data_IF_285844695585
#
_entry.id   IF_285844695585
#
_cell.length_a   1.000
_cell.length_b   1.000
_cell.length_c   1.000
_cell.angle_alpha   90.00
_cell.angle_beta   90.00
_cell.angle_gamma   90.00
#
_symmetry.space_group_name_H-M   'P 1'
#
loop_
_entity.id
_entity.type
_entity.pdbx_description
1 polymer ?
#
# COMPACT_ATOMS: atom_id res chain seq x y z
N UNK A 1 200.18 -11.61 181.47
CA UNK A 1 199.70 -10.29 179.71
C UNK A 1 198.21 -10.49 179.65
N UNK A 2 198.63 -8.16 180.76
CA UNK A 2 197.38 -7.71 180.61
C UNK A 2 197.06 -6.56 180.16
N UNK A 3 198.04 -5.88 179.94
CA UNK A 3 198.13 -5.05 179.01
C UNK A 3 197.34 -4.51 177.57
N UNK A 4 197.57 -5.89 176.80
CA UNK A 4 196.07 -5.91 175.71
C UNK A 4 194.31 -5.57 176.05
N UNK A 5 194.30 -5.97 177.35
CA UNK A 5 192.97 -5.49 177.64
C UNK A 5 193.10 -4.19 177.67
N UNK A 6 194.16 -3.90 178.55
CA UNK A 6 193.58 -2.76 179.04
C UNK A 6 193.54 -1.27 177.84
N UNK A 7 194.24 -1.81 177.14
CA UNK A 7 194.18 -1.05 176.11
C UNK A 7 192.85 -1.02 175.22
N UNK A 8 192.21 -2.22 175.02
CA UNK A 8 191.02 -2.35 174.16
C UNK A 8 189.84 -1.71 175.44
N UNK A 9 190.08 -1.96 176.77
CA UNK A 9 188.75 -1.38 177.49
C UNK A 9 189.28 0.36 177.22
N UNK A 10 190.01 0.77 177.38
CA UNK A 10 190.29 2.65 176.94
C UNK A 10 189.76 2.44 176.01
N UNK A 11 190.28 2.10 174.81
CA UNK A 11 189.80 2.29 173.63
C UNK A 11 188.12 2.22 173.78
N UNK A 12 187.16 1.41 173.90
CA UNK A 12 185.63 1.36 174.36
C UNK A 12 185.68 2.32 174.88
N UNK A 13 186.10 2.94 176.15
CA UNK A 13 185.45 3.90 176.98
C UNK A 13 185.34 4.86 176.58
N UNK A 14 186.57 5.39 175.42
CA UNK A 14 186.68 6.50 174.33
C UNK A 14 185.59 6.25 173.45
N UNK A 15 185.43 5.17 172.97
CA UNK A 15 184.55 5.66 172.03
C UNK A 15 182.86 5.49 172.20
N UNK A 16 182.56 4.68 173.28
CA UNK A 16 181.60 4.95 174.13
C UNK A 16 181.02 6.80 174.93
N UNK A 17 182.46 7.30 174.74
CA UNK A 17 182.18 8.79 175.41
C UNK A 17 182.41 9.69 174.05
N UNK A 18 182.12 9.46 172.90
CA UNK A 18 182.32 9.65 171.93
C UNK A 18 180.83 9.49 171.18
N UNK A 19 180.38 8.45 171.36
CA UNK A 19 178.62 7.54 171.18
C UNK A 19 177.76 9.02 171.75
N UNK A 20 178.20 8.57 173.10
CA UNK A 20 177.57 9.73 174.20
C UNK A 20 177.11 11.12 173.65
N UNK A 21 177.95 11.65 173.05
CA UNK A 21 178.23 12.85 172.49
C UNK A 21 177.13 13.64 171.38
N UNK A 22 177.18 11.98 170.81
CA UNK A 22 176.33 12.04 168.54
C UNK A 22 175.09 11.88 169.10
N UNK A 23 174.55 11.32 170.56
CA UNK A 23 173.12 10.91 170.24
C UNK A 23 172.24 12.13 170.40
N UNK A 24 172.78 13.42 171.45
CA UNK A 24 171.69 14.31 171.58
C UNK A 24 171.52 15.47 170.16
N UNK A 25 172.52 15.44 169.43
CA UNK A 25 172.66 16.24 168.11
C UNK A 25 171.43 15.66 167.03
N UNK A 26 171.26 13.74 167.38
CA UNK A 26 170.73 13.50 166.46
C UNK A 26 168.90 13.38 166.72
N UNK A 27 168.54 13.60 167.91
CA UNK A 27 167.80 13.61 168.58
C UNK A 27 167.09 14.98 168.62
N UNK A 28 167.48 16.05 168.55
CA UNK A 28 167.07 17.38 168.55
C UNK A 28 166.83 17.36 167.27
N UNK A 29 168.00 16.89 165.72
CA UNK A 29 166.91 17.03 164.88
C UNK A 29 165.99 16.50 164.32
N UNK A 30 165.54 15.36 164.39
CA UNK A 30 164.78 14.77 165.08
C UNK A 30 163.61 15.15 164.94
N UNK A 31 163.33 15.32 166.01
CA UNK A 31 161.78 16.24 167.10
C UNK A 31 161.53 17.91 166.09
N UNK A 32 162.81 18.37 165.66
CA UNK A 32 162.39 19.91 164.71
C UNK A 32 161.74 18.90 163.50
N UNK A 33 162.20 18.14 163.08
CA UNK A 33 161.56 17.14 161.70
C UNK A 33 160.15 16.86 161.95
N UNK A 34 159.54 16.22 162.97
CA UNK A 34 158.39 15.80 163.74
C UNK A 34 157.58 16.98 163.87
N UNK A 35 158.09 18.18 164.51
CA UNK A 35 156.90 19.17 165.11
C UNK A 35 156.42 20.03 163.83
N UNK A 36 157.59 20.21 162.82
CA UNK A 36 157.02 20.64 161.48
C UNK A 36 156.58 19.96 160.50
N UNK A 37 156.54 18.97 161.12
CA UNK A 37 155.49 17.99 159.99
C UNK A 37 153.88 18.00 160.62
N UNK A 38 154.03 17.92 161.96
CA UNK A 38 152.74 18.20 162.37
C UNK A 38 152.13 19.69 162.36
N UNK A 39 153.06 20.68 162.86
CA UNK A 39 152.76 21.93 162.54
C UNK A 39 151.80 22.29 161.02
N UNK A 40 152.30 21.70 160.01
CA UNK A 40 151.87 21.72 158.89
C UNK A 40 150.80 20.53 158.13
N UNK A 41 149.75 20.08 159.74
CA UNK A 41 148.96 19.05 159.16
C UNK A 41 147.99 19.37 160.32
N UNK A 42 148.35 19.94 161.16
CA UNK A 42 147.20 20.47 162.09
C UNK A 42 146.44 21.75 162.02
N UNK A 43 145.37 22.14 161.67
CA UNK A 43 144.56 23.45 161.84
C UNK A 43 144.84 23.91 163.10
N UNK A 44 145.71 25.17 163.07
CA UNK A 44 145.50 25.73 164.45
C UNK A 44 145.21 27.07 164.49
N UNK A 45 145.17 27.93 163.18
CA UNK A 45 144.68 29.09 162.90
C UNK A 45 143.27 29.43 162.55
N UNK A 46 141.77 30.53 163.44
CA UNK A 46 140.49 30.61 163.20
C UNK A 46 140.10 31.43 161.85
N UNK A 47 141.69 32.42 161.07
CA UNK A 47 141.30 32.27 159.83
C UNK A 47 140.89 31.45 158.76
N UNK A 48 142.35 30.37 159.04
CA UNK A 48 141.89 29.12 158.26
C UNK A 48 140.68 28.40 158.41
N UNK A 49 140.04 28.31 159.23
CA UNK A 49 138.77 27.53 159.09
C UNK A 49 137.56 28.75 159.09
N UNK A 50 137.65 30.10 159.25
CA UNK A 50 136.50 31.10 158.74
C UNK A 50 136.72 31.08 157.16
N UNK A 51 138.13 30.99 156.57
CA UNK A 51 138.22 30.87 155.64
C UNK A 51 137.58 29.24 154.43
N UNK A 52 137.82 28.46 155.34
CA UNK A 52 137.05 26.84 154.25
C UNK A 52 135.93 27.10 155.12
N UNK A 53 135.35 27.78 155.45
CA UNK A 53 134.09 28.01 155.69
C UNK A 53 133.30 29.41 154.93
N UNK A 54 133.98 30.10 154.59
CA UNK A 54 133.56 30.94 153.47
C UNK A 54 133.48 30.62 152.56
N UNK A 55 134.80 29.34 151.91
CA UNK A 55 135.01 28.38 150.70
C UNK A 55 134.21 27.95 150.44
N UNK A 56 133.44 27.42 151.56
CA UNK A 56 132.33 26.39 151.15
C UNK A 56 130.62 27.08 151.03
N UNK A 57 130.71 28.15 151.67
CA UNK A 57 129.83 29.14 151.29
C UNK A 57 129.85 29.32 149.49
N UNK A 58 130.65 29.69 149.48
CA UNK A 58 131.24 30.26 147.93
C UNK A 58 130.64 29.14 146.91
N UNK A 59 131.01 27.96 147.47
CA UNK A 59 130.85 26.89 146.56
C UNK A 59 129.48 26.32 146.63
N UNK A 60 128.59 26.35 147.67
CA UNK A 60 127.60 26.05 147.54
C UNK A 60 126.63 27.57 147.23
N UNK A 61 127.12 28.91 147.08
CA UNK A 61 126.42 29.85 146.52
C UNK A 61 126.89 30.09 145.07
N UNK A 62 127.88 29.28 144.90
CA UNK A 62 128.17 28.90 142.91
C UNK A 62 127.30 28.09 142.63
N UNK A 63 127.36 26.79 143.64
CA UNK A 63 126.11 25.66 142.93
C UNK A 63 125.26 26.05 142.78
N UNK A 64 124.51 26.78 143.93
CA UNK A 64 122.80 27.28 143.48
C UNK A 64 123.11 28.50 142.62
N UNK A 65 123.73 29.01 142.22
CA UNK A 65 123.59 30.23 140.78
C UNK A 65 123.87 29.50 140.13
N UNK A 66 124.71 28.40 139.89
CA UNK A 66 124.37 27.69 138.30
C UNK A 66 123.28 26.69 138.56
N UNK A 67 122.65 26.07 139.44
CA UNK A 67 121.28 25.49 139.12
C UNK A 67 120.62 26.60 138.69
N UNK A 68 120.76 27.34 139.34
CA UNK A 68 119.50 28.87 138.79
C UNK A 68 119.76 29.09 137.78
N UNK A 69 120.89 29.26 137.06
CA UNK A 69 121.29 29.67 135.64
C UNK A 69 120.92 28.40 134.50
N UNK A 70 121.37 27.01 135.26
CA UNK A 70 120.80 25.70 134.47
C UNK A 70 119.00 26.01 133.96
N UNK A 71 118.33 26.35 135.48
CA UNK A 71 116.94 26.03 136.14
C UNK A 71 116.23 27.07 134.84
N UNK A 72 117.28 28.21 134.85
CA UNK A 72 116.75 29.77 134.08
C UNK A 72 116.24 29.16 132.51
N UNK A 73 117.75 28.30 132.12
CA UNK A 73 118.05 28.16 131.00
C UNK A 73 116.95 27.06 130.00
N UNK A 74 116.61 26.26 131.30
CA UNK A 74 115.84 25.04 130.90
C UNK A 74 114.22 25.54 130.58
N UNK A 75 114.00 26.43 131.37
CA UNK A 75 112.66 27.52 131.65
C UNK A 75 112.23 28.20 130.18
N UNK A 76 113.52 29.19 129.80
CA UNK A 76 114.21 29.82 128.35
C UNK A 76 113.62 28.66 127.22
N UNK A 77 114.57 27.92 127.46
CA UNK A 77 114.12 26.64 126.43
C UNK A 77 112.86 26.15 126.59
N UNK A 78 112.33 26.20 127.23
CA UNK A 78 110.76 25.20 127.47
C UNK A 78 109.77 26.07 126.96
N UNK A 79 109.98 27.03 127.15
CA UNK A 79 108.99 28.53 126.53
C UNK A 79 108.94 28.53 125.35
N UNK A 80 110.40 28.74 124.86
CA UNK A 80 111.00 29.13 123.32
C UNK A 80 110.17 28.03 122.50
N UNK A 81 110.15 26.40 123.30
CA UNK A 81 110.15 24.88 122.53
C UNK A 81 108.19 25.06 122.55
N UNK A 82 107.77 25.69 123.69
CA UNK A 82 106.26 25.75 123.64
C UNK A 82 105.64 27.02 122.77
N UNK A 83 106.03 27.71 122.31
CA UNK A 83 106.64 28.66 121.66
C UNK A 83 106.33 28.31 119.94
N UNK A 84 107.15 27.39 119.59
CA UNK A 84 107.89 26.84 118.33
C UNK A 84 106.48 26.05 118.29
N UNK A 85 105.80 25.13 119.18
CA UNK A 85 104.87 24.05 119.15
C UNK A 85 103.70 24.78 118.70
N UNK A 86 103.06 25.93 119.47
CA UNK A 86 102.61 26.81 119.28
C UNK A 86 102.14 27.39 117.59
N UNK A 87 103.06 27.70 117.28
CA UNK A 87 103.46 28.48 115.78
C UNK A 87 103.15 27.18 114.78
N UNK A 88 103.93 25.98 115.03
CA UNK A 88 103.85 24.73 114.49
C UNK A 88 102.12 24.35 114.02
N UNK A 89 101.21 24.03 115.33
CA UNK A 89 100.08 23.59 115.17
C UNK A 89 99.14 24.68 115.15
N UNK A 90 99.34 26.35 114.76
CA UNK A 90 98.57 26.74 113.80
C UNK A 90 99.01 26.36 112.67
N UNK A 91 99.67 26.52 111.90
CA UNK A 91 100.23 26.52 110.96
C UNK A 91 99.72 24.73 110.16
N UNK A 92 99.70 23.68 111.19
CA UNK A 92 98.99 22.82 110.93
C UNK A 92 97.42 22.69 110.72
N UNK A 93 96.79 23.33 111.39
CA UNK A 93 95.27 23.64 111.61
C UNK A 93 95.17 25.08 110.20
N UNK A 94 95.57 25.42 109.86
CA UNK A 94 95.71 26.31 108.99
C UNK A 94 96.16 25.35 107.79
N UNK A 95 96.85 24.52 107.48
CA UNK A 95 97.11 23.33 106.27
C UNK A 95 95.74 22.51 106.24
N UNK A 96 95.28 21.80 107.43
CA UNK A 96 94.00 20.88 107.34
C UNK A 96 92.70 22.04 107.20
N UNK A 97 92.50 23.26 107.13
CA UNK A 97 91.99 24.25 106.63
C UNK A 97 91.62 24.24 104.95
N UNK A 98 92.87 24.16 104.81
CA UNK A 98 93.41 24.60 103.38
C UNK A 98 92.98 23.21 102.69
N UNK A 99 93.00 21.88 103.01
CA UNK A 99 92.73 20.91 102.93
C UNK A 99 91.67 20.72 102.65
N UNK A 100 90.60 21.14 103.88
CA UNK A 100 89.59 20.54 103.96
C UNK A 100 88.55 21.14 102.41
N UNK A 101 89.36 22.76 102.15
CA UNK A 101 88.49 23.14 101.16
C UNK A 101 88.87 23.07 100.08
N UNK A 102 90.32 22.66 99.62
CA UNK A 102 90.18 21.83 98.58
C UNK A 102 89.79 20.62 98.48
N UNK A 103 89.33 19.82 99.33
CA UNK A 103 89.15 18.33 99.17
C UNK A 103 87.37 18.49 98.74
N UNK A 104 87.14 19.78 99.71
CA UNK A 104 85.33 20.32 98.86
C UNK A 104 85.43 20.42 97.76
N UNK A 105 86.83 21.47 96.86
CA UNK A 105 86.74 21.82 95.49
C UNK A 105 86.69 20.60 94.95
N UNK A 106 87.42 19.69 94.97
CA UNK A 106 87.63 18.29 94.71
C UNK A 106 86.55 17.55 94.26
N UNK A 107 85.51 17.03 95.30
CA UNK A 107 84.26 16.80 95.35
C UNK A 107 83.25 17.19 94.30
N UNK A 108 83.24 19.09 94.36
CA UNK A 108 82.45 19.60 93.73
C UNK A 108 82.84 19.42 91.88
N UNK A 109 83.89 19.46 92.12
CA UNK A 109 84.78 19.64 90.60
C UNK A 109 84.31 18.36 89.95
N UNK A 110 84.50 16.55 90.79
CA UNK A 110 83.76 15.62 90.37
C UNK A 110 82.91 15.51 90.21
N UNK A 111 81.98 15.83 90.69
CA UNK A 111 80.45 16.38 91.08
C UNK A 111 80.06 16.78 89.09
N UNK A 112 80.57 17.52 89.24
CA UNK A 112 80.23 18.73 88.11
C UNK A 112 80.95 17.64 87.06
N UNK A 113 81.85 17.60 86.78
CA UNK A 113 82.25 16.17 85.52
C UNK A 113 81.47 14.87 85.48
N UNK A 114 80.58 14.39 86.44
CA UNK A 114 80.46 13.39 86.33
C UNK A 114 78.78 13.94 85.78
N UNK A 115 78.29 14.70 86.14
CA UNK A 115 77.17 15.27 85.56
C UNK A 115 77.42 15.46 84.15
N UNK A 116 78.67 16.37 83.71
CA UNK A 116 78.79 17.09 82.51
C UNK A 116 78.98 15.52 81.11
N UNK A 117 79.70 14.65 82.46
CA UNK A 117 79.68 13.14 81.18
C UNK A 117 78.47 12.60 80.90
N UNK A 118 77.43 12.62 82.07
CA UNK A 118 76.18 12.15 81.70
C UNK A 118 75.28 12.96 80.60
N UNK A 119 75.83 13.95 80.84
CA UNK A 119 74.64 15.45 80.25
C UNK A 119 75.23 14.65 78.39
N UNK A 120 76.75 14.60 77.91
CA UNK A 120 77.07 14.29 76.73
C UNK A 120 76.75 13.43 76.60
N UNK A 121 76.77 11.63 77.21
CA UNK A 121 76.03 10.51 76.89
C UNK A 121 74.56 10.89 76.12
N UNK A 122 73.96 11.55 77.67
CA UNK A 122 72.42 11.94 76.78
C UNK A 122 72.26 12.58 75.56
N UNK A 123 73.28 13.89 75.51
CA UNK A 123 73.08 14.39 73.94
C UNK A 123 73.59 13.46 73.02
N UNK A 124 74.37 12.43 73.22
CA UNK A 124 74.79 11.81 72.22
C UNK A 124 74.14 10.66 71.99
N UNK A 125 73.49 9.81 72.79
CA UNK A 125 72.00 9.03 72.43
C UNK A 125 71.09 9.52 71.61
N UNK A 126 70.37 11.12 71.68
CA UNK A 126 69.82 11.81 71.56
C UNK A 126 70.33 12.15 69.73
N UNK A 127 71.55 12.05 69.50
CA UNK A 127 72.12 12.62 68.29
C UNK A 127 72.03 11.42 67.83
N UNK A 128 72.38 10.04 68.31
CA UNK A 128 72.33 9.15 67.36
C UNK A 128 70.73 8.65 66.88
N UNK A 129 69.96 8.70 68.00
CA UNK A 129 68.74 8.73 67.59
C UNK A 129 67.86 9.38 66.70
N UNK A 130 68.52 10.81 66.55
CA UNK A 130 67.77 12.10 65.68
C UNK A 130 68.48 11.69 64.08
N UNK A 131 69.54 10.78 64.47
CA UNK A 131 70.50 10.87 62.99
C UNK A 131 70.10 9.62 62.19
N UNK A 132 69.27 8.41 63.01
CA UNK A 132 68.78 7.31 62.31
C UNK A 132 67.20 7.35 62.16
N UNK A 133 66.67 8.53 62.79
CA UNK A 133 65.20 8.76 62.55
C UNK A 133 65.47 10.06 61.06
N UNK A 134 66.42 10.98 60.88
CA UNK A 134 66.86 11.49 59.73
C UNK A 134 67.10 10.44 58.54
N UNK A 135 67.40 9.53 58.80
CA UNK A 135 68.38 8.66 57.31
C UNK A 135 66.93 7.54 56.81
N UNK A 136 65.81 7.05 58.32
CA UNK A 136 64.60 6.66 57.80
C UNK A 136 63.88 7.65 56.77
N UNK A 137 63.41 9.29 57.62
CA UNK A 137 63.02 9.93 57.00
C UNK A 137 63.57 9.88 55.22
N UNK A 138 64.65 10.46 55.16
CA UNK A 138 65.04 10.22 53.65
C UNK A 138 65.01 9.08 52.67
N UNK A 139 65.14 7.90 53.32
CA UNK A 139 65.02 6.70 52.63
C UNK A 139 63.26 6.48 52.55
N UNK A 140 62.58 6.94 53.26
CA UNK A 140 60.83 7.21 53.15
C UNK A 140 60.57 8.49 51.92
N UNK A 141 61.65 9.23 51.74
CA UNK A 141 61.56 10.12 50.94
C UNK A 141 61.99 9.64 49.72
N UNK A 142 62.76 9.02 49.64
CA UNK A 142 63.69 8.50 47.92
C UNK A 142 62.87 7.72 47.58
N UNK A 143 61.79 6.19 48.48
CA UNK A 143 60.77 5.64 48.11
C UNK A 143 59.83 6.18 47.50
N UNK A 144 59.51 7.15 48.21
CA UNK A 144 58.37 8.07 47.53
C UNK A 144 58.31 9.16 46.03
N UNK A 145 59.54 9.46 46.27
CA UNK A 145 59.95 10.15 44.77
C UNK A 145 60.01 9.02 43.83
N UNK A 146 60.25 7.73 44.25
CA UNK A 146 60.27 6.74 43.69
C UNK A 146 58.89 5.83 42.29
N UNK A 147 58.00 6.23 43.47
CA UNK A 147 56.65 5.98 43.84
C UNK A 147 56.03 7.24 42.91
N UNK A 148 56.13 8.24 43.10
CA UNK A 148 55.81 9.21 42.05
C UNK A 148 56.48 9.26 41.24
N UNK A 149 57.35 8.82 40.40
CA UNK A 149 58.09 9.03 39.17
C UNK A 149 57.17 7.26 38.72
N UNK A 150 57.17 6.56 39.56
CA UNK A 150 56.27 5.09 38.66
C UNK A 150 54.59 5.75 37.93
N UNK A 151 54.33 6.47 39.36
CA UNK A 151 52.88 6.74 39.15
C UNK A 151 52.58 7.95 37.85
N UNK A 152 53.84 9.05 37.60
CA UNK A 152 53.84 9.69 37.02
C UNK A 152 54.20 9.24 35.05
N UNK A 153 54.81 8.30 35.25
CA UNK A 153 54.87 7.22 34.22
C UNK A 153 54.14 6.49 33.24
N UNK A 154 53.41 6.66 34.66
CA UNK A 154 51.89 5.18 34.19
C UNK A 154 50.93 6.42 34.04
N UNK A 155 50.77 7.62 34.34
CA UNK A 155 49.87 8.63 34.40
C UNK A 155 49.69 8.77 32.80
N UNK A 156 50.96 9.56 32.43
CA UNK A 156 51.94 9.91 30.94
C UNK A 156 51.30 8.67 30.18
N UNK A 157 51.39 7.23 30.00
CA UNK A 157 51.48 6.46 29.24
C UNK A 157 49.70 6.17 29.17
N UNK A 158 48.86 6.11 30.54
CA UNK A 158 47.50 6.24 30.27
C UNK A 158 46.72 7.24 30.01
N UNK A 159 46.79 8.51 29.79
CA UNK A 159 47.28 9.57 28.39
C UNK A 159 47.44 9.63 27.43
N UNK A 160 48.24 8.59 26.75
CA UNK A 160 48.81 8.65 25.48
C UNK A 160 48.14 7.46 24.95
N UNK A 161 47.56 6.53 25.62
CA UNK A 161 46.40 5.37 25.67
C UNK A 161 45.20 6.28 25.50
N UNK A 162 44.80 7.00 26.22
CA UNK A 162 43.68 7.71 26.32
C UNK A 162 43.50 8.40 24.68
N UNK A 163 44.52 9.55 24.39
CA UNK A 163 44.42 10.85 23.20
C UNK A 163 44.55 9.52 21.98
N UNK A 164 45.25 8.26 21.72
CA UNK A 164 44.83 7.64 21.23
C UNK A 164 43.88 7.05 20.45
N UNK A 165 42.82 6.35 21.81
CA UNK A 165 41.34 6.08 21.73
C UNK A 165 40.60 7.20 21.00
N UNK A 166 40.69 8.53 21.77
CA UNK A 166 40.18 9.31 21.12
C UNK A 166 40.25 9.70 19.47
N UNK A 167 41.45 9.84 19.23
CA UNK A 167 41.89 9.35 17.50
C UNK A 167 40.92 8.71 17.15
N UNK A 168 41.36 7.16 17.65
CA UNK A 168 40.42 6.10 17.03
C UNK A 168 38.97 6.20 17.08
N UNK A 169 38.43 6.82 17.78
CA UNK A 169 37.50 7.03 18.36
C UNK A 169 36.62 8.43 17.45
N UNK A 170 37.42 9.21 16.80
CA UNK A 170 37.35 10.25 15.96
C UNK A 170 36.98 9.33 14.34
N UNK A 171 38.18 8.63 14.04
CA UNK A 171 37.93 8.37 12.84
C UNK A 171 37.01 6.45 12.84
N UNK A 172 36.80 6.42 13.72
CA UNK A 172 35.68 5.31 14.10
C UNK A 172 34.08 6.49 13.42
N UNK A 173 34.22 7.71 14.11
CA UNK A 173 32.60 8.31 13.87
C UNK A 173 32.95 8.59 12.42
N UNK A 174 34.17 9.16 11.79
CA UNK A 174 34.26 9.71 10.29
C UNK A 174 33.67 8.61 9.36
N UNK A 175 33.82 7.59 10.00
CA UNK A 175 33.70 5.83 9.00
C UNK A 175 32.12 5.41 9.05
N UNK A 176 31.75 5.60 10.34
CA UNK A 176 30.39 5.81 10.40
C UNK A 176 29.29 6.55 9.85
N UNK A 177 30.26 7.98 9.60
CA UNK A 177 28.86 9.01 8.99
C UNK A 177 29.64 8.85 7.23
N UNK A 178 30.28 8.83 7.26
CA UNK A 178 30.97 8.38 5.52
C UNK A 178 29.76 7.02 4.87
N UNK A 179 29.60 5.56 6.17
CA UNK A 179 28.55 5.20 5.71
C UNK A 179 27.56 5.28 5.77
N UNK A 180 26.83 6.27 6.59
CA UNK A 180 25.23 7.10 6.40
C UNK A 180 25.24 7.41 5.44
N UNK A 181 26.29 8.11 4.92
CA UNK A 181 25.72 8.91 3.35
C UNK A 181 25.81 7.89 2.38
N UNK A 182 26.73 7.18 2.54
CA UNK A 182 26.54 6.39 1.39
C UNK A 182 25.02 5.14 1.22
N UNK A 183 24.43 5.06 2.85
CA UNK A 183 22.99 4.26 2.91
C UNK A 183 22.06 5.25 2.22
N UNK A 184 22.53 6.68 2.84
CA UNK A 184 21.36 7.82 2.07
C UNK A 184 21.49 7.68 0.81
N UNK A 185 22.31 7.64 0.28
CA UNK A 185 22.67 7.94 -1.18
C UNK A 185 22.20 6.54 -1.85
N UNK A 186 22.45 5.35 -1.40
CA UNK A 186 21.58 3.87 -1.95
C UNK A 186 19.70 4.07 -1.90
N UNK A 187 19.59 4.82 -0.66
CA UNK A 187 18.27 4.86 -0.49
C UNK A 187 17.77 6.09 -1.77
N UNK A 188 18.17 6.79 -1.98
CA UNK A 188 18.14 8.01 -2.91
C UNK A 188 18.00 7.30 -4.21
N UNK A 189 19.26 6.72 -4.66
CA UNK A 189 19.21 5.43 -5.68
C UNK A 189 17.84 4.29 -5.82
N UNK A 190 17.46 3.83 -4.95
CA UNK A 190 16.40 2.75 -4.59
C UNK A 190 15.21 3.75 -4.76
N UNK A 191 14.87 4.63 -4.12
CA UNK A 191 13.46 5.60 -4.22
C UNK A 191 13.62 5.90 -5.88
N UNK A 192 14.59 6.87 -6.44
CA UNK A 192 14.13 6.86 -7.58
C UNK A 192 13.91 5.73 -8.57
N UNK A 193 15.10 4.33 -8.40
CA UNK A 193 14.83 2.98 -9.14
C UNK A 193 13.58 2.53 -9.11
N UNK A 194 12.95 2.60 -8.08
CA UNK A 194 11.47 2.40 -7.57
C UNK A 194 10.71 3.28 -8.58
N UNK A 195 10.61 4.59 -8.23
CA UNK A 195 10.14 5.92 -9.20
C UNK A 195 10.01 5.22 -10.74
N UNK A 196 11.04 5.25 -11.37
CA UNK A 196 11.55 4.64 -12.79
C UNK A 196 10.77 3.66 -13.18
N UNK A 197 10.78 2.29 -12.07
CA UNK A 197 9.79 0.89 -12.33
C UNK A 197 8.29 1.30 -12.27
N UNK A 198 8.00 2.40 -11.20
CA UNK A 198 6.26 2.62 -11.15
C UNK A 198 5.88 3.65 -12.50
N UNK A 199 6.96 4.40 -13.13
CA UNK A 199 6.54 4.66 -14.22
C UNK A 199 6.47 3.77 -15.53
N UNK A 200 7.31 3.10 -15.49
CA UNK A 200 7.40 2.07 -17.12
C UNK A 200 6.52 1.14 -16.61
N UNK A 201 5.77 0.51 -15.56
CA UNK A 201 4.39 -0.32 -14.85
C UNK A 201 3.73 0.81 -15.66
N UNK A 202 3.22 1.91 -15.53
CA UNK A 202 2.47 3.14 -15.65
C UNK A 202 2.22 3.25 -17.26
N UNK A 203 3.76 3.04 -18.39
CA UNK A 203 3.75 3.42 -19.58
C UNK A 203 3.45 1.84 -20.05
N UNK A 204 3.77 1.10 -19.63
CA UNK A 204 3.07 -0.24 -19.66
C UNK A 204 1.37 -0.56 -19.82
N UNK A 205 0.96 -0.03 -18.72
CA UNK A 205 -0.51 -0.01 -18.03
C UNK A 205 -0.96 0.86 -19.44
N UNK A 206 -0.82 1.62 -19.91
CA UNK A 206 -0.88 2.32 -20.68
C UNK A 206 -1.03 2.43 -22.31
N UNK A 207 0.30 1.84 -22.89
CA UNK A 207 0.39 1.03 -24.01
C UNK A 207 -0.69 -0.15 -24.02
N UNK A 208 -0.29 -0.80 -22.89
CA UNK A 208 -1.89 -2.21 -22.91
C UNK A 208 -3.24 -2.08 -23.21
N UNK A 209 -3.74 -0.51 -22.78
CA UNK A 209 -4.85 -0.13 -22.46
C UNK A 209 -4.92 0.30 -24.42
N UNK A 210 -3.86 1.24 -24.40
CA UNK A 210 -3.98 1.67 -25.85
C UNK A 210 -4.14 0.33 -27.21
N UNK A 211 -3.64 -0.56 -26.94
CA UNK A 211 -3.41 -1.84 -27.61
C UNK A 211 -4.68 -2.87 -27.73
N UNK A 212 -5.73 -2.46 -26.20
CA UNK A 212 -7.23 -2.79 -26.19
C UNK A 212 -8.27 -1.71 -27.40
N UNK A 213 -7.58 -0.69 -27.19
CA UNK A 213 -8.56 0.44 -27.69
C UNK A 213 -8.44 -0.15 -28.87
N UNK A 214 -7.13 0.09 -29.38
CA UNK A 214 -7.23 -0.23 -30.35
C UNK A 214 -7.61 -1.81 -31.55
N UNK A 215 -7.45 -2.56 -30.66
CA UNK A 215 -7.90 -4.03 -30.92
C UNK A 215 -9.66 -4.34 -30.82
N UNK A 216 -10.39 -3.01 -29.90
CA UNK A 216 -11.75 -2.83 -29.75
C UNK A 216 -12.43 -2.04 -31.33
N UNK A 217 -10.69 -0.86 -31.74
CA UNK A 217 -11.49 -0.44 -32.93
C UNK A 217 -11.31 -0.94 -34.01
N UNK A 218 -10.39 -2.24 -33.89
CA UNK A 218 -10.26 -3.00 -35.28
C UNK A 218 -11.40 -4.12 -35.22
N UNK A 219 -11.74 -4.41 -34.30
CA UNK A 219 -12.80 -5.15 -34.31
C UNK A 219 -14.27 -4.64 -34.53
N UNK A 220 -14.19 -3.35 -34.08
CA UNK A 220 -15.61 -2.26 -34.24
C UNK A 220 -15.54 -2.89 -36.28
N UNK A 221 -14.42 -2.10 -36.75
CA UNK A 221 -14.24 -2.25 -38.05
C UNK A 221 -14.05 -3.29 -38.95
N UNK A 222 -14.02 -4.39 -38.41
CA UNK A 222 -14.51 -5.55 -38.86
C UNK A 222 -15.73 -5.91 -39.00
N UNK A 223 -16.62 -5.40 -37.86
CA UNK A 223 -18.01 -5.99 -37.51
C UNK A 223 -18.92 -5.09 -38.79
N UNK A 224 -18.34 -3.72 -38.74
CA UNK A 224 -18.58 -2.76 -39.90
C UNK A 224 -18.41 -3.58 -41.12
N UNK A 225 -17.30 -3.91 -41.78
CA UNK A 225 -17.07 -4.44 -42.89
C UNK A 225 -18.27 -5.57 -42.54
N UNK A 226 -18.05 -6.84 -42.13
CA UNK A 226 -19.09 -7.57 -42.28
C UNK A 226 -20.27 -7.33 -42.23
N UNK A 227 -20.81 -5.84 -41.80
CA UNK A 227 -22.23 -5.23 -42.18
C UNK A 227 -22.53 -4.97 -43.32
N UNK A 228 -21.43 -4.09 -44.10
CA UNK A 228 -21.17 -3.60 -45.45
C UNK A 228 -21.44 -4.90 -46.15
N UNK A 229 -20.30 -5.78 -46.28
CA UNK A 229 -20.54 -7.19 -46.89
C UNK A 229 -21.90 -7.69 -47.03
N UNK A 230 -22.83 -7.73 -46.30
CA UNK A 230 -24.00 -8.13 -45.70
C UNK A 230 -24.54 -7.34 -46.72
N UNK A 231 -24.79 -5.63 -46.55
CA UNK A 231 -25.02 -4.61 -47.03
C UNK A 231 -24.94 -4.63 -48.98
N UNK A 232 -23.74 -5.16 -49.39
CA UNK A 232 -23.15 -5.43 -50.51
C UNK A 232 -23.73 -7.08 -50.88
N UNK A 233 -23.63 -8.06 -50.11
CA UNK A 233 -24.64 -9.14 -50.64
C UNK A 233 -26.32 -8.60 -51.12
N UNK A 234 -26.82 -7.97 -50.01
CA UNK A 234 -28.02 -7.85 -50.11
C UNK A 234 -28.34 -6.56 -51.81
N UNK A 235 -27.13 -5.52 -51.71
CA UNK A 235 -27.51 -4.70 -53.08
C UNK A 235 -27.07 -5.81 -54.23
N UNK A 236 -26.23 -6.68 -53.97
CA UNK A 236 -25.73 -7.71 -55.17
C UNK A 236 -27.01 -8.41 -55.66
N UNK A 237 -27.83 -9.06 -54.64
CA UNK A 237 -29.46 -9.62 -54.79
C UNK A 237 -30.19 -8.65 -55.88
N UNK A 238 -30.65 -7.55 -55.32
CA UNK A 238 -30.60 -6.29 -55.91
C UNK A 238 -30.63 -6.50 -57.15
N UNK A 239 -29.35 -5.95 -57.42
CA UNK A 239 -28.83 -5.78 -59.18
C UNK A 239 -29.03 -7.60 -60.11
N UNK A 240 -29.11 -8.48 -59.15
CA UNK A 240 -29.13 -9.72 -59.58
C UNK A 240 -30.58 -9.43 -60.11
N UNK A 241 -31.94 -9.41 -59.42
CA UNK A 241 -33.11 -9.00 -59.07
C UNK A 241 -33.02 -7.76 -60.29
N UNK A 242 -32.87 -7.22 -60.12
CA UNK A 242 -33.41 -5.50 -61.29
C UNK A 242 -32.28 -6.03 -62.84
N UNK A 243 -31.58 -6.89 -62.81
CA UNK A 243 -31.07 -7.49 -64.34
C UNK A 243 -31.95 -8.75 -64.72
N UNK A 244 -32.26 -9.72 -63.81
CA UNK A 244 -33.59 -10.29 -64.29
C UNK A 244 -34.76 -9.84 -64.93
N UNK A 245 -35.28 -8.67 -63.85
CA UNK A 245 -35.88 -8.00 -64.38
C UNK A 245 -36.06 -7.15 -65.96
N UNK A 246 -34.43 -6.73 -65.97
CA UNK A 246 -34.26 -6.02 -66.96
C UNK A 246 -34.31 -7.13 -68.35
N UNK A 247 -33.87 -8.74 -67.61
CA UNK A 247 -33.64 -9.91 -68.84
C UNK A 247 -35.39 -10.04 -69.28
N UNK A 248 -36.31 -10.20 -68.66
CA UNK A 248 -37.32 -10.24 -68.52
C UNK A 248 -38.30 -8.93 -69.54
N UNK A 249 -37.86 -8.14 -69.52
CA UNK A 249 -37.87 -6.73 -70.09
C UNK A 249 -37.35 -6.95 -71.41
N UNK A 250 -36.23 -7.11 -71.87
CA UNK A 250 -35.55 -7.34 -72.93
C UNK A 250 -36.26 -8.86 -73.89
N UNK A 251 -36.41 -9.93 -73.39
CA UNK A 251 -37.38 -10.81 -73.45
C UNK A 251 -38.69 -10.73 -74.42
N UNK A 252 -39.68 -9.61 -72.95
CA UNK A 252 -40.95 -9.20 -73.94
C UNK A 252 -40.88 -7.74 -74.94
N UNK A 253 -39.75 -7.14 -75.04
CA UNK A 253 -39.09 -6.53 -76.06
C UNK A 253 -38.90 -7.15 -77.31
N UNK A 254 -37.79 -8.48 -77.01
CA UNK A 254 -37.72 -9.25 -78.73
C UNK A 254 -39.12 -9.96 -78.63
N UNK A 255 -40.22 -9.91 -78.07
CA UNK A 255 -41.22 -10.89 -78.52
C UNK A 255 -42.09 -9.46 -79.27
N UNK A 256 -42.03 -8.75 -78.95
CA UNK A 256 -42.99 -7.41 -79.22
C UNK A 256 -42.47 -7.19 -80.63
N UNK A 257 -40.86 -6.99 -80.72
CA UNK A 257 -40.25 -7.00 -82.25
C UNK A 257 -40.71 -8.00 -83.06
N UNK A 258 -40.58 -9.15 -82.04
CA UNK A 258 -40.98 -10.30 -83.52
C UNK A 258 -42.62 -9.96 -83.96
N UNK A 259 -43.48 -9.93 -83.13
CA UNK A 259 -44.92 -9.40 -83.08
C UNK A 259 -44.91 -8.43 -83.84
N UNK A 260 -44.24 -7.35 -83.78
CA UNK A 260 -44.02 -6.28 -84.94
C UNK A 260 -43.59 -6.58 -86.04
N UNK A 261 -42.19 -7.37 -86.22
CA UNK A 261 -41.80 -7.58 -88.06
C UNK A 261 -42.75 -8.79 -88.48
N UNK A 262 -43.93 -9.46 -87.56
CA UNK A 262 -44.74 -9.80 -88.27
C UNK A 262 -45.77 -9.42 -89.13
N UNK A 263 -46.21 -8.02 -88.22
CA UNK A 263 -47.18 -6.53 -88.51
C UNK A 263 -47.02 -6.16 -89.57
N UNK A 264 -45.32 -5.95 -89.81
CA UNK A 264 -44.49 -5.26 -90.67
C UNK A 264 -44.88 -6.24 -91.92
N UNK A 265 -44.64 -7.32 -91.84
CA UNK A 265 -44.72 -8.42 -93.16
C UNK A 265 -46.17 -8.80 -93.74
N UNK A 266 -47.19 -8.83 -92.82
CA UNK A 266 -48.57 -8.66 -93.24
C UNK A 266 -48.58 -7.55 -93.46
N UNK A 267 -48.14 -6.08 -93.18
CA UNK A 267 -48.28 -4.94 -94.06
C UNK A 267 -47.39 -4.44 -95.10
N UNK A 268 -46.71 -5.43 -95.30
CA UNK A 268 -45.67 -5.40 -96.72
C UNK A 268 -46.40 -6.10 -97.98
N UNK A 269 -47.29 -7.74 -97.33
CA UNK A 269 -48.37 -8.02 -98.41
C UNK A 269 -49.54 -7.67 -98.47
N UNK A 270 -50.33 -6.67 -97.68
CA UNK A 270 -50.94 -5.93 -98.06
C UNK A 270 -51.17 -4.61 -99.35
N UNK A 271 -49.74 -4.01 -98.63
CA UNK A 271 -49.25 -3.04 -99.72
C UNK A 271 -48.63 -4.07 -101.04
N UNK A 272 -48.73 -4.68 -101.47
CA UNK A 272 -48.06 -5.34 -102.42
C UNK A 272 -49.32 -5.59 -103.23
N UNK A 273 -50.31 -6.40 -102.84
CA UNK A 273 -52.04 -6.50 -102.91
C UNK A 273 -52.59 -5.19 -103.34
N UNK A 274 -52.29 -4.15 -102.97
CA UNK A 274 -53.05 -2.83 -103.31
C UNK A 274 -52.66 -2.27 -104.41
N UNK A 275 -50.97 -2.38 -104.35
CA UNK A 275 -50.17 -1.94 -105.65
C UNK A 275 -50.57 -3.31 -107.02
N UNK A 276 -50.61 -3.92 -107.05
CA UNK A 276 -51.56 -4.85 -107.82
C UNK A 276 -52.84 -4.52 -108.27
N UNK A 277 -53.64 -4.49 -107.09
CA UNK A 277 -55.14 -3.81 -107.64
C UNK A 277 -55.15 -1.97 -107.98
N UNK A 278 -54.29 -1.39 -108.11
CA UNK A 278 -53.99 -0.39 -108.33
C UNK A 278 -53.47 -0.33 -109.95
N UNK A 279 -52.90 -1.16 -110.61
CA UNK A 279 -52.59 -1.28 -111.86
C UNK A 279 -53.78 -1.94 -112.59
N UNK A 280 -54.57 -3.03 -112.21
CA UNK A 280 -55.64 -3.25 -112.79
C UNK A 280 -56.26 -2.28 -112.80
N UNK A 281 -56.66 -1.40 -112.08
CA UNK A 281 -57.40 -0.37 -112.12
C UNK A 281 -56.96 1.20 -112.88
N UNK A 282 -55.92 0.69 -113.42
CA UNK A 282 -55.16 1.67 -114.44
C UNK A 282 -55.51 1.04 -115.79
N UNK A 283 -55.05 -0.16 -116.07
CA UNK A 283 -55.41 -0.85 -117.44
C UNK A 283 -56.77 -0.51 -117.79
N UNK A 284 -57.90 -0.85 -116.51
CA UNK A 284 -58.87 -0.56 -116.87
C UNK A 284 -59.79 0.89 -116.86
N UNK A 285 -58.95 2.05 -116.50
CA UNK A 285 -59.04 2.95 -116.94
C UNK A 285 -58.87 3.68 -118.49
N UNK A 286 -58.22 3.14 -118.40
CA UNK A 286 -57.63 3.54 -120.57
C UNK A 286 -58.38 3.20 -121.27
N UNK A 287 -59.01 1.90 -120.92
CA UNK A 287 -59.84 1.02 -121.89
C UNK A 287 -61.17 2.27 -121.85
N UNK A 288 -61.80 2.69 -121.06
CA UNK A 288 -62.74 3.10 -120.55
C UNK A 288 -63.01 4.25 -120.91
N UNK A 289 -61.75 5.29 -121.20
CA UNK A 289 -61.19 6.42 -121.22
C UNK A 289 -61.72 6.54 -123.15
N UNK A 290 -61.65 5.70 -124.12
CA UNK A 290 -61.63 5.39 -125.58
C UNK A 290 -62.76 4.95 -126.03
N UNK A 291 -63.78 4.60 -125.51
CA UNK A 291 -65.08 3.90 -125.87
C UNK A 291 -66.43 4.26 -125.48
N UNK A 292 -67.05 4.59 -126.54
CA UNK A 292 -68.43 5.34 -126.36
C UNK A 292 -69.28 5.78 -125.06
N UNK A 293 -70.58 6.70 -125.03
CA UNK A 293 -70.93 7.64 -125.91
C UNK A 293 -72.62 7.28 -126.65
N UNK A 294 -72.86 6.67 -125.75
CA UNK A 294 -74.83 6.06 -126.13
C UNK A 294 -75.03 5.85 -124.67
N UNK A 295 -76.18 5.67 -124.27
CA UNK A 295 -77.58 5.34 -123.36
C UNK A 295 -78.36 3.90 -123.70
N UNK A 296 -78.18 3.00 -123.02
CA UNK A 296 -79.39 2.08 -123.53
C UNK A 296 -79.53 1.11 -121.90
N UNK A 297 -80.98 0.14 -122.49
CA UNK A 297 -81.74 0.55 -122.05
C UNK A 297 -82.76 -0.45 -121.19
N UNK A 298 -81.57 -0.66 -119.65
CA UNK A 298 -82.33 -1.67 -118.88
C UNK A 298 -82.72 -0.58 -117.22
N UNK A 299 -81.98 0.52 -117.29
CA UNK A 299 -82.41 1.57 -116.01
C UNK A 299 -83.44 2.80 -115.89
N UNK A 300 -83.89 2.61 -117.11
CA UNK A 300 -85.86 2.94 -117.44
C UNK A 300 -86.29 2.29 -117.17
N UNK A 301 -86.51 1.10 -117.60
CA UNK A 301 -87.00 -0.05 -117.31
C UNK A 301 -87.96 -0.34 -116.15
N UNK A 302 -86.62 -0.23 -115.19
CA UNK A 302 -86.86 -0.97 -113.93
C UNK A 302 -87.24 0.29 -113.71
N UNK A 303 -87.51 1.60 -113.98
CA UNK A 303 -87.78 2.85 -112.99
C UNK A 303 -89.32 2.75 -113.63
N UNK A 304 -89.49 2.77 -114.49
CA UNK A 304 -91.26 2.97 -114.84
C UNK A 304 -91.98 1.83 -114.42
N UNK A 305 -90.96 0.61 -114.38
CA UNK A 305 -92.26 -0.73 -113.77
C UNK A 305 -92.64 -0.43 -112.50
N UNK A 306 -91.26 -0.02 -111.37
CA UNK A 306 -91.16 0.26 -110.10
C UNK A 306 -92.22 1.05 -110.33
N UNK A 307 -92.21 2.53 -110.62
CA UNK A 307 -93.29 3.57 -110.42
C UNK A 307 -94.66 3.39 -110.70
N UNK A 308 -94.80 2.35 -111.86
CA UNK A 308 -96.17 1.66 -112.17
C UNK A 308 -96.71 0.74 -111.30
N UNK A 309 -96.11 -0.24 -110.04
CA UNK A 309 -96.19 -1.06 -109.75
C UNK A 309 -96.41 -0.47 -108.03
N UNK A 310 -96.03 0.62 -108.10
CA UNK A 310 -96.44 1.99 -106.96
C UNK A 310 -97.55 2.61 -106.98
N UNK A 311 -97.43 2.85 -107.88
CA UNK A 311 -98.98 3.51 -108.42
C UNK A 311 -100.36 2.96 -108.11
N UNK A 312 -99.83 1.69 -109.09
CA UNK A 312 -101.19 0.59 -108.77
C UNK A 312 -101.63 -0.08 -107.00
N UNK A 313 -100.50 -0.05 -106.16
CA UNK A 313 -100.62 -0.09 -104.86
C UNK A 313 -101.00 0.60 -104.13
N UNK A 314 -100.97 2.09 -104.57
CA UNK A 314 -101.94 3.44 -104.28
C UNK A 314 -103.24 2.91 -104.03
N UNK A 315 -103.65 2.94 -105.63
CA UNK A 315 -104.91 2.97 -105.95
C UNK A 315 -106.19 1.48 -105.22
N UNK A 316 -105.14 0.34 -105.51
CA UNK A 316 -106.20 -0.59 -105.00
C UNK A 316 -105.71 -0.77 -103.07
N UNK A 317 -105.03 0.10 -102.52
CA UNK A 317 -105.27 0.58 -100.88
C UNK A 317 -106.41 1.88 -101.20
N UNK A 318 -106.61 2.81 -101.68
CA UNK A 318 -107.41 3.84 -101.33
C UNK A 318 -109.38 3.25 -102.03
N UNK A 319 -109.22 2.38 -102.73
CA UNK A 319 -110.32 1.42 -102.84
C UNK A 319 -110.33 0.38 -102.04
N UNK A 320 -109.92 0.03 -101.42
CA UNK A 320 -109.97 -1.18 -100.11
C UNK A 320 -110.07 0.13 -98.86
N UNK A 321 -110.05 0.92 -98.45
CA UNK A 321 -109.89 1.89 -97.71
C UNK A 321 -111.68 2.76 -97.74
N UNK A 322 -112.19 2.48 -99.49
CA UNK A 322 -113.27 3.16 -99.75
C UNK A 322 -114.49 1.90 -99.05
N UNK A 323 -114.43 0.92 -99.69
CA UNK A 323 -115.29 -0.21 -99.63
C UNK A 323 -115.10 -0.28 -97.92
N UNK A 324 -113.76 -0.51 -97.45
CA UNK A 324 -113.98 -0.50 -95.67
C UNK A 324 -115.19 0.65 -95.21
N UNK A 325 -115.00 1.44 -95.65
CA UNK A 325 -116.26 2.76 -95.02
C UNK A 325 -117.37 2.11 -95.45
N UNK A 326 -117.84 1.67 -97.05
CA UNK A 326 -119.06 1.45 -97.23
C UNK A 326 -119.66 0.31 -96.68
N UNK A 327 -118.94 -0.42 -96.21
CA UNK A 327 -119.03 -2.16 -95.49
C UNK A 327 -119.32 -1.63 -93.69
N UNK A 328 -118.88 -0.57 -93.18
CA UNK A 328 -118.79 -0.45 -91.85
C UNK A 328 -120.24 0.57 -91.90
N UNK A 329 -120.51 1.34 -92.19
CA UNK A 329 -121.91 1.87 -92.70
C UNK A 329 -123.30 1.07 -92.92
N UNK A 330 -123.18 0.36 -93.51
CA UNK A 330 -124.33 -1.16 -93.70
C UNK A 330 -124.47 -1.71 -91.99
N UNK A 331 -123.03 -2.25 -91.87
CA UNK A 331 -123.06 -2.96 -90.63
C UNK A 331 -123.69 -2.28 -89.65
N UNK A 332 -123.87 -0.79 -88.95
CA UNK A 332 -124.17 0.08 -88.05
C UNK A 332 -125.88 0.16 -88.37
N UNK A 333 -126.29 0.42 -89.51
CA UNK A 333 -127.40 0.34 -89.72
C UNK A 333 -128.36 -1.39 -89.30
N UNK A 334 -127.69 -1.91 -89.78
CA UNK A 334 -128.12 -3.49 -89.34
C UNK A 334 -128.14 -3.79 -87.63
N UNK A 335 -127.02 -3.64 -87.29
CA UNK A 335 -127.01 -3.74 -85.78
C UNK A 335 -128.49 -3.24 -84.89
N UNK A 336 -128.28 -1.71 -85.09
CA UNK A 336 -129.68 -1.33 -84.35
C UNK A 336 -131.14 -1.84 -84.72
N UNK A 337 -131.43 -2.42 -85.35
CA UNK A 337 -132.79 -3.03 -85.84
C UNK A 337 -132.86 -4.60 -85.19
N UNK A 338 -131.68 -5.34 -85.14
CA UNK A 338 -131.82 -6.37 -84.34
C UNK A 338 -131.51 -6.36 -83.13
N UNK A 339 -131.29 -5.23 -82.84
CA UNK A 339 -131.26 -5.39 -80.66
C UNK A 339 -132.76 -5.27 -79.94
N UNK A 340 -133.91 -4.93 -80.56
CA UNK A 340 -134.93 -5.02 -80.52
C UNK A 340 -135.73 -6.53 -80.14
N UNK A 341 -135.87 -7.06 -81.27
CA UNK A 341 -136.18 -8.77 -81.22
C UNK A 341 -135.89 -9.59 -79.94
N UNK A 342 -134.44 -9.62 -80.12
CA UNK A 342 -134.09 -10.28 -79.16
C UNK A 342 -134.42 -10.68 -77.32
N UNK A 343 -135.15 -9.19 -76.91
CA UNK A 343 -135.04 -8.93 -75.79
C UNK A 343 -136.15 -10.05 -75.40
N UNK A 344 -137.53 -10.32 -76.52
CA UNK A 344 -139.01 -11.01 -75.88
C UNK A 344 -139.15 -12.51 -76.24
N UNK A 345 -137.85 -12.93 -77.32
CA UNK A 345 -137.68 -14.24 -77.51
C UNK A 345 -137.14 -15.19 -76.41
N UNK A 346 -136.24 -14.54 -75.16
CA UNK A 346 -135.81 -15.15 -74.56
C UNK A 346 -136.99 -16.08 -72.90
N UNK A 347 -138.16 -14.73 -72.88
CA UNK A 347 -139.27 -15.12 -71.94
C UNK A 347 -139.49 -16.28 -71.98
N UNK A 348 -139.64 -16.49 -73.42
CA UNK A 348 -140.91 -18.15 -73.97
C UNK A 348 -140.28 -19.50 -73.27
N UNK A 349 -138.53 -19.30 -73.35
CA UNK A 349 -137.86 -20.66 -73.66
C UNK A 349 -137.35 -21.07 -72.14
N UNK A 350 -137.45 -20.34 -71.28
CA UNK A 350 -137.42 -20.42 -69.71
C UNK A 350 -138.30 -21.76 -69.45
N UNK A 351 -139.61 -20.69 -69.47
CA UNK A 351 -141.00 -21.70 -68.90
C UNK A 351 -141.18 -23.83 -70.05
N UNK A 352 -140.41 -23.97 -70.79
CA UNK A 352 -140.15 -25.31 -71.53
C UNK A 352 -138.90 -26.19 -70.92
N UNK A 353 -137.76 -25.61 -70.68
CA UNK A 353 -137.04 -26.75 -69.81
C UNK A 353 -137.13 -27.13 -68.62
N UNK A 354 -137.89 -26.43 -67.86
CA UNK A 354 -138.88 -26.91 -66.24
C UNK A 354 -139.36 -28.36 -66.75
N UNK A 355 -139.91 -28.33 -67.88
CA UNK A 355 -141.31 -29.53 -67.65
C UNK A 355 -140.40 -30.70 -68.11
N UNK A 356 -138.79 -30.56 -69.04
CA UNK A 356 -138.57 -32.11 -69.51
C UNK A 356 -137.84 -32.26 -68.33
N UNK A 357 -137.63 -31.47 -67.12
CA UNK A 357 -136.71 -32.37 -66.10
C UNK A 357 -136.90 -33.09 -64.98
N UNK A 358 -138.55 -33.00 -65.14
CA UNK A 358 -138.97 -33.95 -64.05
C UNK A 358 -139.54 -35.16 -64.66
N UNK A 359 -140.01 -35.51 -66.23
CA UNK A 359 -139.95 -36.56 -67.15
C UNK A 359 -138.75 -37.83 -66.82
N UNK A 360 -137.60 -36.78 -67.49
CA UNK A 360 -136.37 -38.14 -67.28
C UNK A 360 -136.04 -38.49 -66.11
N UNK A 361 -136.39 -37.69 -65.20
CA UNK A 361 -136.04 -38.23 -63.70
C UNK A 361 -137.16 -39.18 -62.84
N UNK A 362 -138.26 -39.45 -64.09
CA UNK A 362 -138.97 -41.02 -63.32
C UNK A 362 -138.58 -41.97 -64.24
N UNK A 363 -138.20 -42.14 -65.40
CA UNK A 363 -137.76 -42.87 -65.76
C UNK A 363 -136.83 -44.30 -65.48
N UNK A 364 -135.62 -43.23 -64.85
CA UNK A 364 -134.38 -44.03 -64.10
C UNK A 364 -134.83 -44.75 -62.83
N UNK A 365 -136.20 -44.62 -62.44
CA UNK A 365 -136.50 -45.03 -61.27
C UNK A 365 -136.95 -46.66 -61.13
N UNK A 366 -137.54 -47.12 -62.71
CA UNK A 366 -138.64 -48.07 -62.83
C UNK A 366 -137.83 -49.29 -63.36
N UNK A 367 -137.23 -49.75 -64.14
CA UNK A 367 -136.40 -50.77 -64.75
C UNK A 367 -135.76 -51.63 -64.23
N UNK A 368 -135.29 -51.15 -63.30
CA UNK A 368 -134.58 -52.24 -62.29
C UNK A 368 -132.98 -52.25 -62.94
N UNK A 369 -132.37 -53.44 -62.45
CA UNK A 369 -130.60 -53.48 -62.83
C UNK A 369 -130.31 -54.19 -64.25
N UNK A 370 -131.40 -54.60 -65.39
CA UNK A 370 -130.86 -54.77 -66.60
C UNK A 370 -131.53 -54.19 -67.44
N UNK A 371 -131.68 -53.12 -67.94
CA UNK A 371 -132.66 -51.78 -69.10
C UNK A 371 -131.29 -51.16 -69.51
N UNK A 372 -131.40 -51.57 -71.09
CA UNK A 372 -130.08 -51.10 -71.91
C UNK A 372 -129.61 -50.19 -72.22
N UNK A 373 -129.90 -48.80 -71.75
CA UNK A 373 -129.60 -47.65 -71.38
C UNK A 373 -127.49 -47.55 -71.66
N UNK A 374 -127.15 -48.59 -70.20
CA UNK A 374 -125.78 -48.71 -69.91
C UNK A 374 -124.76 -49.50 -71.01
N UNK A 375 -125.58 -50.39 -71.43
CA UNK A 375 -125.29 -51.06 -72.56
C UNK A 375 -124.50 -50.34 -73.86
N UNK A 376 -125.18 -49.24 -73.91
CA UNK A 376 -124.76 -47.82 -75.12
C UNK A 376 -123.29 -47.24 -74.52
N UNK A 377 -122.83 -47.44 -73.65
CA UNK A 377 -121.58 -47.04 -73.40
C UNK A 377 -119.93 -48.11 -73.28
N UNK A 378 -120.50 -49.02 -74.00
CA UNK A 378 -119.15 -50.08 -74.09
C UNK A 378 -118.95 -51.00 -75.56
N UNK A 379 -119.27 -50.25 -76.69
CA UNK A 379 -119.08 -50.68 -77.84
C UNK A 379 -118.53 -49.56 -79.32
N UNK A 380 -117.75 -49.97 -80.22
CA UNK A 380 -117.08 -49.25 -81.16
C UNK A 380 -116.83 -49.77 -82.26
N UNK A 381 -117.77 -49.89 -83.38
CA UNK A 381 -117.40 -50.16 -84.58
C UNK A 381 -118.01 -48.97 -85.55
N UNK A 382 -117.01 -48.94 -86.77
CA UNK A 382 -117.42 -48.95 -88.41
C UNK A 382 -117.94 -47.40 -88.71
N UNK A 383 -117.96 -47.11 -89.76
CA UNK A 383 -118.61 -46.08 -90.61
C UNK A 383 -119.78 -45.71 -90.86
N UNK A 384 -120.92 -45.14 -90.59
CA UNK A 384 -121.91 -44.73 -91.17
C UNK A 384 -122.01 -43.60 -92.45
N UNK A 385 -122.74 -43.47 -93.59
CA UNK A 385 -122.70 -42.16 -94.51
C UNK A 385 -123.68 -41.45 -95.02
N UNK A 386 -123.40 -40.43 -95.81
CA UNK A 386 -124.60 -39.92 -96.75
C UNK A 386 -125.82 -39.41 -95.67
N UNK A 387 -126.14 -38.48 -95.53
CA UNK A 387 -127.07 -37.66 -95.92
C UNK A 387 -126.95 -35.83 -95.08
N UNK A 388 -126.64 -34.81 -96.01
CA UNK A 388 -127.79 -34.01 -96.67
C UNK A 388 -128.71 -32.89 -95.44
N UNK A 389 -128.64 -31.72 -95.59
CA UNK A 389 -129.28 -30.75 -95.09
C UNK A 389 -129.31 -30.40 -94.12
N UNK A 390 -129.80 -29.32 -93.36
CA UNK A 390 -130.01 -27.72 -94.06
C UNK A 390 -129.00 -26.72 -93.62
N UNK A 391 -128.76 -25.92 -94.66
CA UNK A 391 -130.37 -24.94 -95.25
C UNK A 391 -130.31 -23.81 -94.83
N UNK A 392 -130.48 -22.53 -94.07
CA UNK A 392 -130.64 -21.32 -93.30
C UNK A 392 -130.91 -22.06 -92.05
N UNK A 393 -130.53 -20.36 -90.93
CA UNK A 393 -130.42 -19.23 -91.08
C UNK A 393 -130.24 -18.28 -90.00
N UNK A 394 -129.70 -17.20 -89.96
CA UNK A 394 -129.65 -16.41 -88.87
C UNK A 394 -129.07 -16.90 -87.01
N UNK A 395 -128.15 -16.57 -86.75
CA UNK A 395 -127.50 -14.84 -86.31
C UNK A 395 -128.78 -14.53 -84.94
N UNK A 396 -128.58 -13.05 -85.13
CA UNK A 396 -127.39 -12.18 -84.79
C UNK A 396 -126.42 -11.45 -84.19
N UNK A 397 -125.56 -10.99 -84.47
CA UNK A 397 -124.87 -10.14 -83.94
C UNK A 397 -123.98 -10.87 -82.36
N UNK A 398 -122.77 -9.90 -81.36
CA UNK A 398 -122.14 -9.14 -81.56
C UNK A 398 -121.23 -9.06 -80.23
N UNK A 399 -120.38 -8.33 -80.47
CA UNK A 399 -119.24 -7.33 -81.00
C UNK A 399 -118.06 -7.76 -80.06
N UNK A 400 -117.13 -7.42 -80.62
CA UNK A 400 -116.62 -7.11 -82.39
C UNK A 400 -114.94 -6.81 -82.68
N UNK A 401 -114.63 -6.80 -83.75
CA UNK A 401 -113.45 -6.18 -84.24
C UNK A 401 -112.27 -6.79 -84.30
N UNK A 402 -111.95 -7.89 -85.29
CA UNK A 402 -111.49 -8.24 -86.78
C UNK A 402 -110.62 -7.42 -87.54
N UNK A 403 -110.35 -7.18 -88.59
CA UNK A 403 -109.92 -8.59 -89.57
C UNK A 403 -108.33 -8.67 -90.56
N UNK A 404 -107.49 -9.70 -90.82
CA UNK A 404 -108.08 -10.98 -91.52
C UNK A 404 -106.58 -11.17 -91.65
N UNK A 405 -106.14 -12.59 -91.86
CA UNK A 405 -106.87 -14.00 -91.46
C UNK A 405 -107.32 -14.58 -92.85
N UNK A 406 -106.39 -15.04 -94.00
CA UNK A 406 -106.49 -16.25 -94.96
C UNK A 406 -104.79 -16.56 -95.56
N UNK A 407 -104.68 -17.94 -95.88
CA UNK A 407 -105.87 -18.92 -95.73
C UNK A 407 -104.88 -20.39 -96.41
N UNK A 408 -105.21 -21.55 -96.57
CA UNK A 408 -104.96 -23.12 -96.89
C UNK A 408 -106.17 -23.65 -98.11
N UNK A 409 -105.32 -24.55 -98.42
CA UNK A 409 -105.95 -25.46 -99.32
C UNK A 409 -105.40 -26.54 -100.07
N UNK A 410 -106.16 -27.22 -99.64
CA UNK A 410 -105.31 -28.66 -100.39
C UNK A 410 -106.37 -29.29 -101.73
N UNK A 411 -106.55 -30.72 -102.12
CA UNK A 411 -106.89 -31.01 -103.44
C UNK A 411 -108.53 -30.80 -103.78
N UNK A 412 -109.27 -31.24 -102.25
CA UNK A 412 -110.70 -31.96 -102.74
C UNK A 412 -111.66 -30.53 -103.35
N UNK A 413 -111.45 -29.39 -102.61
CA UNK A 413 -112.65 -28.25 -103.84
C UNK A 413 -111.99 -27.97 -105.07
N UNK A 414 -111.32 -28.18 -105.89
CA UNK A 414 -110.98 -28.34 -107.24
C UNK A 414 -111.98 -28.92 -108.19
N UNK A 415 -112.55 -30.33 -107.26
CA UNK A 415 -113.86 -31.29 -107.95
C UNK A 415 -115.40 -30.40 -108.45
N UNK A 416 -115.54 -29.96 -107.11
CA UNK A 416 -116.57 -28.72 -106.79
C UNK A 416 -117.28 -27.43 -108.02
N UNK A 417 -115.78 -27.46 -108.68
CA UNK A 417 -115.86 -26.85 -109.86
C UNK A 417 -117.00 -26.30 -110.57
N UNK A 418 -117.71 -28.21 -110.76
CA UNK A 418 -118.22 -28.41 -112.19
C UNK A 418 -119.75 -28.76 -112.36
N UNK A 419 -120.31 -27.99 -111.33
CA UNK A 419 -122.02 -28.02 -111.34
C UNK A 419 -122.84 -27.14 -110.96
N UNK A 420 -122.26 -25.92 -110.27
CA UNK A 420 -123.79 -24.68 -110.75
C UNK A 420 -123.69 -23.89 -112.00
N UNK A 421 -123.51 -24.45 -112.89
CA UNK A 421 -123.78 -24.03 -114.53
C UNK A 421 -125.09 -25.05 -114.27
N UNK A 422 -126.35 -24.47 -114.43
CA UNK A 422 -127.51 -24.69 -114.62
C UNK A 422 -128.81 -23.86 -114.46
N UNK A 423 -128.58 -22.69 -112.91
CA UNK A 423 -129.66 -22.43 -113.07
C UNK A 423 -129.53 -20.90 -112.21
N UNK A 424 -130.38 -20.13 -111.97
CA UNK A 424 -130.81 -19.24 -113.35
C UNK A 424 -130.78 -17.62 -113.58
N UNK A 425 -130.61 -17.50 -114.83
CA UNK A 425 -131.89 -16.85 -115.74
C UNK A 425 -132.81 -16.36 -115.13
N UNK A 426 -132.26 -14.84 -114.73
CA UNK A 426 -133.42 -13.89 -115.35
C UNK A 426 -134.96 -14.38 -115.32
N UNK A 427 -135.56 -13.55 -114.76
CA UNK A 427 -137.04 -12.95 -115.21
C UNK A 427 -137.60 -11.93 -114.58
N UNK A 428 -138.36 -10.13 -115.72
CA UNK A 428 -138.22 -9.14 -115.14
C UNK A 428 -139.90 -9.10 -114.40
N UNK A 429 -139.88 -8.16 -113.66
CA UNK A 429 -141.39 -7.72 -112.98
C UNK A 429 -141.35 -5.87 -112.55
#
# INVERSE_FOLDING_TARGET
MVEPIMYLAIGFLVSMLFGLMIVPLVHNRAVRLTTKRLEAATPLSMAEIQADKDQLRAEFAMSARRLEMSVDQLKNKTTSQLAELGKKSDAINRMKLELGEKNATIFALEAREKAVKEQLRATEEEFAAKTEALRLAEQNLTDKQSELGKLNSELSSRSMMAESRQVELVAVRAQIDELKSRVSDAEREFAATQTRLEQQRGESDAATRELTEARGRVENLSQRVTDLDRQLIIQVKEAEMLGNRVQDLETRLSTQGKLLAERDYENNQLRQANQAAERTMKELRDEIAGLSGGKSPALEKLRTEKAALEAQLGVARDERAKLQRDINAIQQQAESSWATERMENALLRERINDIAAEVAKLAMQLEGPDSPIEAMLAAEPATPPSAVRPANANGPAANGATPVAAGSGTLADRIRALQSHASRARQPG
#
